data_IF_372365978811
#
_entry.id   IF_372365978811
#
_cell.length_a   1.000
_cell.length_b   1.000
_cell.length_c   1.000
_cell.angle_alpha   90.00
_cell.angle_beta   90.00
_cell.angle_gamma   90.00
#
_symmetry.space_group_name_H-M   'P 1'
#
loop_
_entity.id
_entity.type
_entity.pdbx_description
1 polymer ?
#
# COMPACT_ATOMS: atom_id res chain seq x y z
N UNK A 1 21.90 -12.79 29.37
CA UNK A 1 22.62 -11.99 28.74
C UNK A 1 21.90 -10.61 28.21
N UNK A 2 22.49 -9.45 29.00
CA UNK A 2 21.26 -7.99 28.87
C UNK A 2 21.49 -7.85 26.85
N UNK A 3 22.38 -8.24 26.59
CA UNK A 3 22.74 -8.26 24.98
C UNK A 3 21.70 -9.06 24.12
N UNK A 4 20.78 -10.14 24.82
CA UNK A 4 19.94 -11.08 23.44
C UNK A 4 18.93 -10.23 24.54
N UNK A 5 18.13 -9.56 25.18
CA UNK A 5 17.24 -9.12 25.09
C UNK A 5 16.79 -7.72 24.27
N UNK A 6 18.07 -7.20 24.36
CA UNK A 6 18.50 -6.05 23.55
C UNK A 6 18.06 -6.11 21.46
N UNK A 7 18.46 -7.53 21.84
CA UNK A 7 18.04 -8.62 20.24
C UNK A 7 16.85 -8.54 19.85
N UNK A 8 15.89 -9.20 21.04
CA UNK A 8 14.80 -9.60 20.74
C UNK A 8 14.13 -8.19 20.72
N UNK A 9 14.44 -7.42 21.23
CA UNK A 9 14.01 -5.61 21.11
C UNK A 9 13.92 -5.29 19.74
N UNK A 10 14.79 -5.00 19.51
CA UNK A 10 15.17 -4.54 18.45
C UNK A 10 14.38 -5.39 17.19
N UNK A 11 14.44 -6.86 16.94
CA UNK A 11 13.59 -7.25 16.24
C UNK A 11 11.90 -7.41 16.03
N UNK A 12 11.70 -7.24 17.09
CA UNK A 12 10.53 -7.29 18.02
C UNK A 12 10.05 -5.41 17.33
N UNK A 13 10.33 -4.42 17.42
CA UNK A 13 10.59 -3.30 16.85
C UNK A 13 10.19 -3.27 14.97
N UNK A 14 11.01 -4.18 14.40
CA UNK A 14 11.38 -4.31 12.82
C UNK A 14 10.32 -4.76 12.22
N UNK A 15 9.72 -5.75 13.35
CA UNK A 15 8.52 -6.56 13.17
C UNK A 15 7.06 -5.76 12.42
N UNK A 16 7.65 -4.84 13.89
CA UNK A 16 5.95 -3.82 13.64
C UNK A 16 6.31 -3.00 13.02
N UNK A 17 7.03 -1.99 12.55
CA UNK A 17 7.22 -1.16 11.63
C UNK A 17 6.78 -1.88 10.16
N UNK A 18 7.50 -2.77 9.93
CA UNK A 18 7.42 -3.69 8.26
C UNK A 18 5.78 -3.80 8.75
N UNK A 19 5.30 -4.21 9.01
CA UNK A 19 3.78 -4.37 9.43
C UNK A 19 2.94 -3.36 9.77
N UNK A 20 3.70 -2.29 10.12
CA UNK A 20 2.87 -0.88 10.09
C UNK A 20 2.40 -0.13 8.88
N UNK A 21 4.29 -0.79 8.09
CA UNK A 21 4.29 0.16 7.07
C UNK A 21 3.27 -0.13 6.04
N UNK A 22 3.35 -1.69 5.92
CA UNK A 22 2.82 -2.10 4.98
C UNK A 22 0.93 -2.09 4.86
N UNK A 23 0.40 -1.84 6.24
CA UNK A 23 -1.14 -1.31 6.23
C UNK A 23 -1.24 -0.10 5.54
N UNK A 24 -0.46 1.02 6.18
CA UNK A 24 0.06 2.38 5.80
C UNK A 24 -0.27 2.25 3.95
N UNK A 25 0.63 1.73 3.51
CA UNK A 25 0.75 1.81 2.09
C UNK A 25 -0.22 1.41 1.47
N UNK A 26 -0.68 0.27 2.07
CA UNK A 26 -2.13 -0.80 1.24
C UNK A 26 -3.64 1.02 1.76
N UNK A 27 -3.42 1.28 2.59
CA UNK A 27 -4.55 2.36 3.18
C UNK A 27 -4.36 3.24 2.19
N UNK A 28 -3.02 3.73 1.88
CA UNK A 28 -2.57 4.76 0.64
C UNK A 28 -3.39 4.53 -0.54
N UNK A 29 -2.81 3.01 -1.22
CA UNK A 29 -3.06 2.69 -2.58
C UNK A 29 -4.99 3.00 -2.39
N UNK A 30 -5.69 2.27 -1.20
CA UNK A 30 -7.06 2.21 -1.93
C UNK A 30 -7.70 3.66 -1.43
N UNK A 31 -7.19 4.99 -0.87
CA UNK A 31 -7.48 5.98 -0.76
C UNK A 31 -7.02 6.79 -2.17
N UNK A 32 -6.47 6.23 -2.92
CA UNK A 32 -5.90 6.48 -4.57
C UNK A 32 -6.75 6.37 -5.33
N UNK A 33 -7.33 5.39 -5.21
CA UNK A 33 -8.25 4.36 -6.21
C UNK A 33 -10.02 5.29 -5.57
N UNK A 34 -10.23 5.39 -4.18
CA UNK A 34 -11.65 5.77 -4.16
C UNK A 34 -11.46 7.27 -4.26
N UNK A 35 -10.66 7.88 -3.53
CA UNK A 35 -11.19 9.66 -4.10
C UNK A 35 -10.39 10.08 -5.05
N UNK A 36 -9.25 9.23 -6.03
CA UNK A 36 -8.77 10.04 -7.06
C UNK A 36 -9.64 8.90 -8.67
N UNK A 37 -9.17 8.41 -8.30
CA UNK A 37 -9.27 7.01 -10.07
C UNK A 37 -10.88 6.86 -10.27
N UNK A 38 -11.84 6.70 -8.64
CA UNK A 38 -13.21 6.52 -9.17
C UNK A 38 -14.03 7.65 -9.71
N UNK A 39 -13.78 9.24 -9.02
CA UNK A 39 -14.00 10.35 -9.62
C UNK A 39 -13.66 10.36 -10.73
N UNK A 40 -12.61 10.66 -11.01
CA UNK A 40 -11.73 10.91 -12.26
C UNK A 40 -12.29 9.89 -13.90
N UNK A 41 -12.89 8.67 -13.41
CA UNK A 41 -13.31 7.89 -14.51
C UNK A 41 -14.60 8.48 -14.97
N UNK A 42 -15.22 9.90 -14.55
CA UNK A 42 -16.06 10.44 -15.52
C UNK A 42 -15.51 11.36 -16.06
N UNK A 43 -14.20 12.45 -16.42
CA UNK A 43 -13.59 13.13 -16.93
C UNK A 43 -12.68 12.62 -17.53
N UNK A 44 -12.15 11.62 -17.54
CA UNK A 44 -10.51 11.36 -18.24
C UNK A 44 -11.49 10.17 -19.59
N UNK A 45 -10.82 10.20 -20.23
CA UNK A 45 -10.62 8.97 -21.19
C UNK A 45 -9.87 7.83 -20.66
N UNK A 46 -10.16 6.35 -21.26
CA UNK A 46 -9.20 5.31 -20.61
C UNK A 46 -7.79 5.28 -20.56
N UNK A 47 -7.46 6.08 -21.86
CA UNK A 47 -6.09 6.37 -22.72
C UNK A 47 -5.20 7.30 -21.25
N UNK A 48 -6.30 8.40 -21.16
CA UNK A 48 -5.49 9.11 -19.76
C UNK A 48 -5.65 8.92 -18.62
N UNK A 49 -6.56 7.65 -17.80
CA UNK A 49 -6.08 7.01 -16.80
C UNK A 49 -5.30 6.04 -16.68
N UNK A 50 -4.89 5.25 -18.16
CA UNK A 50 -3.78 4.40 -17.87
C UNK A 50 -2.35 5.10 -17.75
N UNK A 51 -2.59 6.63 -18.40
CA UNK A 51 -0.97 7.49 -18.57
C UNK A 51 -0.93 7.79 -16.96
N UNK A 52 -1.79 8.24 -15.99
CA UNK A 52 -1.91 8.98 -14.83
C UNK A 52 -1.68 7.89 -13.95
N UNK A 53 -2.73 6.64 -14.14
CA UNK A 53 -2.75 5.22 -12.80
C UNK A 53 -1.91 4.28 -13.46
N UNK A 54 -0.82 4.24 -14.12
CA UNK A 54 0.11 3.44 -14.64
C UNK A 54 0.34 1.95 -13.90
N UNK A 55 0.91 2.52 -12.64
CA UNK A 55 1.48 0.96 -11.94
C UNK A 55 0.33 1.08 -10.48
N UNK A 56 -1.06 1.60 -10.90
CA UNK A 56 -2.19 1.22 -9.59
C UNK A 56 -2.95 0.04 -9.84
N UNK A 57 -3.40 -0.09 -11.17
CA UNK A 57 -4.92 -0.95 -11.40
C UNK A 57 -4.63 -2.27 -11.66
N UNK A 58 -3.64 -2.93 -10.63
CA UNK A 58 -3.17 -4.58 -10.87
C UNK A 58 -2.81 -5.58 -9.54
N UNK A 59 -2.21 -4.46 -8.40
CA UNK A 59 -1.68 -5.22 -7.09
C UNK A 59 -3.02 -5.84 -6.10
N UNK A 60 -4.38 -5.48 -6.22
CA UNK A 60 -5.12 -5.63 -5.55
C UNK A 60 -6.29 -7.11 -6.24
N UNK A 61 -6.06 -7.12 -7.26
CA UNK A 61 -6.62 -8.49 -8.63
C UNK A 61 -6.00 -9.46 -8.19
N UNK A 62 -4.76 -10.21 -7.54
CA UNK A 62 -3.79 -11.18 -7.50
C UNK A 62 -4.34 -11.77 -6.24
N UNK A 63 -4.15 -10.98 -5.19
CA UNK A 63 -4.82 -11.46 -3.85
C UNK A 63 -6.18 -11.65 -3.65
N UNK A 64 -6.73 -12.62 -4.47
CA UNK A 64 -8.29 -13.50 -4.15
C UNK A 64 -7.85 -14.96 -4.45
N UNK A 65 -8.00 -15.46 -3.87
CA UNK A 65 -8.91 -15.90 -2.42
C UNK A 65 -8.75 -15.68 -1.23
#
# INVERSE_FOLDING_TARGET
SFQKQVETDIRSCCLTEIKQTEEKYTETLDSIEKYFMAPLTTFLSSEEMEQVFVNIPVSYRTETP
#
